data_IF_967911185660
#
_entry.id   IF_967911185660
#
_cell.length_a   1.000
_cell.length_b   1.000
_cell.length_c   1.000
_cell.angle_alpha   90.00
_cell.angle_beta   90.00
_cell.angle_gamma   90.00
#
_symmetry.space_group_name_H-M   'P 1'
#
loop_
_entity.id
_entity.type
_entity.pdbx_description
1 polymer ?
#
# COMPACT_ATOMS: atom_id res chain seq x y z
N UNK A 1 48.09 0.38 37.53
CA UNK A 1 46.45 -0.70 37.23
C UNK A 1 45.80 -0.04 36.92
N UNK A 2 45.13 0.55 35.99
CA UNK A 2 44.20 1.66 35.66
C UNK A 2 42.86 0.52 35.37
N UNK A 3 41.98 0.01 36.08
CA UNK A 3 40.85 -0.61 35.35
C UNK A 3 39.93 0.48 34.59
N UNK A 4 39.50 -0.23 33.48
CA UNK A 4 39.01 0.25 32.48
C UNK A 4 37.84 -0.21 32.62
N UNK A 5 36.22 0.35 33.83
CA UNK A 5 35.22 0.18 33.36
C UNK A 5 34.33 -0.44 32.26
N UNK A 6 34.14 -0.96 31.50
CA UNK A 6 33.27 -0.99 29.97
C UNK A 6 32.05 -1.06 30.17
N UNK A 7 31.20 0.44 30.48
CA UNK A 7 29.86 0.44 30.43
C UNK A 7 29.27 -0.05 29.43
N UNK A 8 28.74 -1.30 29.35
CA UNK A 8 28.19 -1.77 28.04
C UNK A 8 26.75 -1.06 28.40
N UNK A 9 26.32 -0.49 27.34
CA UNK A 9 25.27 0.48 27.97
C UNK A 9 24.24 -0.62 26.83
N UNK A 10 23.67 -1.30 27.37
CA UNK A 10 22.40 -2.75 26.91
C UNK A 10 21.16 -1.60 26.30
N UNK A 11 21.29 -1.37 25.02
CA UNK A 11 19.78 -1.17 24.30
C UNK A 11 18.97 -1.72 25.01
N UNK A 12 17.83 -1.55 26.21
CA UNK A 12 16.97 -1.58 26.36
C UNK A 12 15.72 -1.57 25.18
N UNK A 13 15.97 -2.50 24.11
CA UNK A 13 14.71 -2.37 23.35
C UNK A 13 13.19 -2.03 24.07
N UNK A 14 12.41 -1.26 24.04
CA UNK A 14 11.37 -1.10 24.87
C UNK A 14 10.44 -1.78 23.55
N UNK A 15 9.92 -3.21 24.93
CA UNK A 15 9.61 -4.37 24.22
C UNK A 15 7.76 -3.87 24.18
N UNK A 16 7.78 -2.95 23.15
CA UNK A 16 6.31 -2.08 23.07
C UNK A 16 5.25 -3.43 23.07
N UNK A 17 4.25 -3.37 23.91
CA UNK A 17 3.22 -4.68 23.74
C UNK A 17 2.38 -4.86 22.09
N UNK A 18 3.10 -5.30 21.49
CA UNK A 18 2.57 -6.14 20.20
C UNK A 18 1.10 -6.60 20.78
N UNK A 19 0.14 -6.09 20.25
CA UNK A 19 -1.08 -6.22 21.10
C UNK A 19 -1.58 -7.60 20.57
N UNK A 20 -2.10 -7.58 19.22
CA UNK A 20 -2.64 -8.69 18.52
C UNK A 20 -2.10 -9.11 17.30
N UNK A 21 -1.74 -9.60 16.61
CA UNK A 21 -1.60 -10.28 15.36
C UNK A 21 -2.04 -11.08 14.92
N UNK A 22 -2.71 -10.88 13.59
CA UNK A 22 -3.29 -12.27 13.09
C UNK A 22 -2.19 -13.35 13.01
N UNK A 23 -2.63 -14.82 13.55
CA UNK A 23 -1.42 -16.08 13.73
C UNK A 23 -0.91 -16.43 12.02
N UNK A 24 0.24 -16.28 12.47
CA UNK A 24 1.06 -16.26 11.28
C UNK A 24 2.18 -15.11 10.14
N UNK A 25 1.63 -14.14 11.26
CA UNK A 25 2.11 -12.81 10.59
C UNK A 25 3.13 -12.35 12.27
N UNK A 26 4.05 -11.35 11.65
CA UNK A 26 4.89 -10.65 12.07
C UNK A 26 5.21 -9.23 12.00
N UNK A 27 4.90 -8.03 12.56
CA UNK A 27 5.53 -6.95 12.10
C UNK A 27 7.31 -6.54 12.36
N UNK A 28 7.92 -5.86 11.39
CA UNK A 28 8.99 -5.83 10.62
C UNK A 28 8.83 -4.23 10.20
N UNK A 29 9.86 -3.31 11.48
CA UNK A 29 9.81 -1.93 10.58
C UNK A 29 11.27 -1.51 10.13
N UNK A 30 11.12 -0.96 9.04
CA UNK A 30 12.56 -0.49 8.22
C UNK A 30 12.24 1.40 8.04
N UNK A 31 13.39 1.61 7.21
CA UNK A 31 13.75 2.73 6.58
C UNK A 31 13.46 3.62 7.44
N UNK A 32 13.52 4.16 8.87
CA UNK A 32 13.89 4.94 10.45
C UNK A 32 14.12 5.84 9.55
N UNK A 33 13.88 6.89 9.96
CA UNK A 33 14.46 8.63 9.11
C UNK A 33 13.78 9.40 10.59
N UNK A 34 14.89 10.65 10.63
CA UNK A 34 14.91 11.74 11.36
C UNK A 34 13.62 12.64 10.61
N UNK A 35 13.33 12.39 9.33
CA UNK A 35 12.23 12.92 8.23
C UNK A 35 11.08 11.70 8.38
N UNK A 36 9.88 12.48 7.76
CA UNK A 36 9.09 11.56 7.25
C UNK A 36 8.77 10.70 6.38
N UNK A 37 8.03 9.63 6.23
CA UNK A 37 8.19 9.06 5.41
C UNK A 37 6.57 8.85 4.84
N UNK A 38 6.07 8.56 3.64
CA UNK A 38 4.49 8.73 3.17
C UNK A 38 4.75 8.03 1.67
N UNK A 39 2.65 7.77 1.73
CA UNK A 39 2.94 6.68 0.18
C UNK A 39 3.15 5.87 -0.02
N UNK A 40 3.14 4.86 1.36
CA UNK A 40 3.35 3.74 1.41
C UNK A 40 2.91 2.48 0.49
N UNK A 41 2.89 1.67 -0.59
CA UNK A 41 2.06 1.19 -0.96
C UNK A 41 2.65 -0.53 -1.31
N UNK A 42 2.23 -1.68 -1.40
CA UNK A 42 2.31 -2.93 -1.53
C UNK A 42 1.87 -3.70 -2.84
N UNK A 43 3.28 -4.45 -3.26
CA UNK A 43 2.38 -5.56 -4.23
C UNK A 43 2.39 -6.92 -3.42
N UNK A 44 2.11 -7.94 -4.42
CA UNK A 44 2.06 -9.32 -4.15
C UNK A 44 3.05 -10.44 -4.31
N UNK A 45 4.18 -9.75 -4.40
CA UNK A 45 5.43 -10.10 -4.31
C UNK A 45 6.25 -9.32 -3.23
N UNK A 46 5.58 -8.51 -2.50
CA UNK A 46 6.19 -8.41 -1.01
C UNK A 46 6.97 -6.52 -1.16
N UNK A 47 7.12 -6.10 -2.45
CA UNK A 47 8.18 -5.42 -2.52
C UNK A 47 7.50 -4.03 -2.08
N UNK A 48 7.75 -2.86 -1.19
CA UNK A 48 7.22 -1.78 -0.73
C UNK A 48 7.62 -0.95 -1.45
N UNK A 49 7.12 0.10 -1.88
CA UNK A 49 7.45 1.04 -2.64
C UNK A 49 6.84 2.41 -1.57
N UNK A 50 7.98 3.43 -1.55
CA UNK A 50 7.69 4.29 -0.33
C UNK A 50 8.21 5.80 -0.60
N UNK A 51 7.83 6.93 -0.29
CA UNK A 51 8.64 8.16 -0.42
C UNK A 51 9.24 8.70 0.69
N UNK A 52 10.32 9.14 1.02
CA UNK A 52 11.04 9.39 1.91
C UNK A 52 11.34 10.66 1.64
N UNK A 53 11.14 12.02 2.82
CA UNK A 53 11.89 13.53 2.72
C UNK A 53 13.37 13.37 3.02
N UNK A 54 13.84 14.31 2.26
CA UNK A 54 15.41 14.13 2.41
C UNK A 54 15.40 16.07 2.77
N UNK A 55 16.27 16.32 3.61
CA UNK A 55 16.89 17.31 4.63
C UNK A 55 18.35 17.47 3.68
N UNK A 56 18.41 19.25 4.15
CA UNK A 56 17.42 20.28 4.43
C UNK A 56 16.62 20.65 3.31
N UNK A 57 17.00 20.24 2.45
CA UNK A 57 16.01 21.10 0.98
C UNK A 57 14.53 20.66 0.79
N UNK A 58 14.03 19.33 1.82
CA UNK A 58 12.72 19.48 1.39
C UNK A 58 11.96 18.37 0.53
N UNK A 59 12.69 17.97 -0.52
CA UNK A 59 12.60 16.82 -1.43
C UNK A 59 11.91 15.64 -1.14
N UNK A 60 11.48 15.33 -1.74
CA UNK A 60 11.11 13.87 -1.08
C UNK A 60 11.96 13.00 -2.56
N UNK A 61 12.50 11.53 -1.99
CA UNK A 61 12.81 10.78 -3.21
C UNK A 61 11.57 9.06 -2.65
N UNK A 62 11.61 8.37 -3.94
CA UNK A 62 11.61 7.19 -3.68
C UNK A 62 12.22 5.98 -3.75
N UNK A 63 11.91 5.17 -2.94
CA UNK A 63 12.35 3.54 -2.64
C UNK A 63 11.67 2.47 -2.54
N UNK A 64 12.27 1.78 -2.53
CA UNK A 64 11.46 0.48 -3.05
C UNK A 64 12.47 -0.64 -1.94
N UNK A 65 11.78 -1.21 -1.10
CA UNK A 65 11.85 -2.07 -0.03
C UNK A 65 12.10 -3.51 -1.24
N UNK A 66 12.79 -4.58 -0.72
CA UNK A 66 12.54 -6.27 -1.64
C UNK A 66 13.40 -6.77 -0.43
N UNK A 67 12.88 -7.63 0.44
CA UNK A 67 13.40 -8.59 1.46
C UNK A 67 15.14 -8.05 1.65
N UNK A 68 14.70 -7.12 2.59
CA UNK A 68 15.93 -6.46 3.12
C UNK A 68 16.77 -5.77 2.45
N UNK A 69 16.76 -5.48 1.53
CA UNK A 69 17.34 -4.78 0.63
C UNK A 69 16.33 -3.10 0.53
N UNK A 70 16.86 -1.86 0.39
CA UNK A 70 16.52 -0.69 0.05
C UNK A 70 16.96 -0.14 -1.09
N UNK A 71 16.34 -0.11 -2.23
CA UNK A 71 16.38 0.50 -3.00
C UNK A 71 16.14 2.10 -3.38
N UNK A 72 17.17 3.03 -3.33
CA UNK A 72 16.62 4.57 -3.49
C UNK A 72 16.67 4.46 -5.31
N UNK A 73 15.49 4.71 -6.00
CA UNK A 73 14.86 4.76 -7.01
C UNK A 73 14.92 6.29 -7.82
N UNK A 74 14.70 7.61 -7.06
CA UNK A 74 15.15 8.77 -7.45
C UNK A 74 16.24 9.23 -6.85
N UNK A 75 17.16 10.04 -7.76
CA UNK A 75 18.19 10.79 -6.94
C UNK A 75 17.99 12.45 -7.79
N UNK A 76 17.22 13.19 -7.47
CA UNK A 76 16.81 14.16 -8.40
C UNK A 76 16.54 15.67 -8.10
N UNK A 77 16.47 15.49 -6.71
CA UNK A 77 16.58 16.74 -6.00
C UNK A 77 15.04 17.60 -6.35
N UNK A 78 14.23 16.80 -6.96
CA UNK A 78 12.79 16.84 -7.19
C UNK A 78 12.06 16.38 -5.92
N UNK A 79 10.75 16.92 -5.59
CA UNK A 79 9.69 16.74 -5.27
C UNK A 79 9.16 15.58 -5.73
N UNK A 80 9.71 14.58 -5.10
CA UNK A 80 8.66 12.26 -5.67
C UNK A 80 7.88 12.36 -5.12
N UNK A 81 6.78 11.93 -4.83
CA UNK A 81 5.51 12.21 -4.04
C UNK A 81 4.27 10.79 -4.46
N UNK A 82 3.50 10.23 -4.14
CA UNK A 82 2.23 9.20 -4.26
C UNK A 82 2.87 8.66 -5.09
N UNK A 83 3.51 7.38 -4.81
CA UNK A 83 4.17 5.84 -5.55
C UNK A 83 3.10 5.49 -5.41
N UNK A 84 3.12 4.60 -6.31
CA UNK A 84 2.43 2.88 -6.12
C UNK A 84 3.08 2.07 -7.06
N UNK A 85 2.99 0.94 -6.70
CA UNK A 85 3.50 -0.30 -7.28
C UNK A 85 3.09 -1.44 -7.97
N UNK A 86 2.78 -2.40 -8.74
CA UNK A 86 2.25 -3.20 -9.17
C UNK A 86 2.79 -4.61 -9.12
N UNK A 87 2.48 -5.65 -9.68
CA UNK A 87 3.18 -7.31 -8.92
C UNK A 87 4.29 -7.27 -10.02
N UNK A 88 4.55 -6.36 -11.43
CA UNK A 88 5.66 -6.29 -12.06
C UNK A 88 7.05 -5.55 -11.40
N UNK A 89 6.46 -5.27 -10.48
CA UNK A 89 7.82 -3.93 -10.04
C UNK A 89 7.49 -2.73 -10.38
N UNK A 90 6.57 -2.15 -11.23
CA UNK A 90 6.39 -1.35 -12.08
C UNK A 90 6.11 -0.26 -11.21
N UNK A 91 6.48 1.11 -11.36
CA UNK A 91 5.96 2.17 -10.48
C UNK A 91 5.55 3.61 -11.56
N UNK A 92 4.72 4.25 -10.05
CA UNK A 92 4.36 5.62 -10.77
C UNK A 92 4.31 6.23 -9.54
N UNK A 93 4.42 7.24 -9.89
CA UNK A 93 4.76 8.74 -8.81
C UNK A 93 4.48 10.51 -9.52
N UNK A 94 4.08 10.85 -8.65
CA UNK A 94 4.09 12.29 -8.68
C UNK A 94 5.02 12.96 -8.99
N UNK A 95 5.91 13.89 -9.56
CA UNK A 95 7.00 14.72 -9.37
C UNK A 95 6.60 16.13 -9.49
N UNK A 96 6.98 17.06 -8.51
CA UNK A 96 6.88 18.62 -8.76
C UNK A 96 8.55 19.44 -8.84
N UNK A 97 8.29 19.86 -10.22
CA UNK A 97 10.07 20.94 -10.46
C UNK A 97 9.97 22.27 -9.30
N UNK A 98 10.78 22.95 -9.00
CA UNK A 98 10.28 24.22 -8.54
C UNK A 98 9.51 24.61 -7.06
N UNK A 99 9.29 23.30 -6.52
CA UNK A 99 7.96 22.75 -4.99
C UNK A 99 7.28 23.67 -5.89
N UNK A 100 6.02 22.63 -5.64
CA UNK A 100 4.65 22.61 -5.80
C UNK A 100 4.05 23.45 -7.12
N UNK A 101 2.62 22.82 -7.81
CA UNK A 101 2.45 21.61 -7.60
C UNK A 101 2.81 20.33 -7.92
N UNK A 102 2.25 19.12 -8.04
CA UNK A 102 2.91 18.32 -8.37
C UNK A 102 2.28 18.04 -10.18
N UNK A 103 3.64 18.34 -10.83
CA UNK A 103 3.57 18.55 -12.35
C UNK A 103 3.57 17.68 -13.30
N UNK A 104 4.21 16.52 -13.18
CA UNK A 104 4.80 15.59 -13.56
C UNK A 104 3.89 14.08 -13.20
N UNK A 105 3.63 13.12 -14.30
CA UNK A 105 3.44 12.03 -13.46
C UNK A 105 4.00 10.82 -14.62
N UNK A 106 5.20 10.11 -13.70
CA UNK A 106 6.22 9.85 -14.03
C UNK A 106 5.74 7.79 -13.53
N UNK A 107 6.20 6.93 -14.65
CA UNK A 107 6.43 5.27 -15.14
C UNK A 107 7.72 5.25 -14.93
N UNK A 108 7.98 4.02 -14.13
CA UNK A 108 9.52 3.61 -14.47
C UNK A 108 8.80 2.01 -14.78
N UNK A 109 9.58 1.33 -15.30
CA UNK A 109 9.64 -0.08 -15.73
C UNK A 109 10.63 -1.36 -15.13
N UNK A 110 11.09 -0.94 -14.12
CA UNK A 110 12.13 -1.13 -13.72
C UNK A 110 13.73 -1.07 -14.28
N UNK A 111 13.84 -0.16 -15.27
CA UNK A 111 15.24 0.25 -15.58
C UNK A 111 15.11 1.59 -16.01
N UNK A 112 13.66 1.45 -16.70
CA UNK A 112 13.61 3.16 -17.43
C UNK A 112 12.58 4.17 -16.99
N UNK A 113 13.08 5.64 -16.73
CA UNK A 113 11.94 6.38 -16.60
C UNK A 113 11.20 6.77 -17.93
N UNK A 114 9.94 7.17 -17.87
CA UNK A 114 8.88 7.91 -18.56
C UNK A 114 7.92 8.90 -17.83
N UNK A 115 7.84 10.57 -18.99
CA UNK A 115 6.56 11.06 -18.28
C UNK A 115 5.57 10.21 -19.04
N UNK A 116 4.52 10.26 -18.19
CA UNK A 116 3.17 9.95 -18.81
C UNK A 116 2.45 11.19 -19.25
N UNK A 117 2.24 12.15 -18.24
CA UNK A 117 2.02 13.40 -18.42
C UNK A 117 1.94 14.50 -17.79
N UNK A 118 1.83 15.42 -18.58
CA UNK A 118 2.52 16.67 -17.69
C UNK A 118 1.49 17.89 -18.08
N UNK A 119 1.17 18.27 -16.14
CA UNK A 119 -0.29 19.26 -16.06
C UNK A 119 0.54 20.01 -14.85
N UNK A 120 0.55 21.78 -15.57
CA UNK A 120 0.88 22.66 -14.53
C UNK A 120 0.26 22.85 -13.42
N UNK A 121 -1.07 22.61 -13.48
CA UNK A 121 -2.74 22.75 -12.22
C UNK A 121 -2.17 21.34 -11.48
N UNK A 122 -1.52 20.60 -11.67
CA UNK A 122 -0.86 19.21 -11.07
C UNK A 122 -2.13 17.88 -11.10
N UNK A 123 -2.12 16.88 -10.27
CA UNK A 123 -2.99 15.72 -10.52
C UNK A 123 -3.30 15.62 -9.39
N UNK A 124 -4.74 14.70 -8.78
CA UNK A 124 -4.98 14.07 -7.89
C UNK A 124 -5.41 12.69 -7.92
N UNK A 125 -5.05 11.74 -7.15
CA UNK A 125 -5.66 9.97 -7.47
C UNK A 125 -4.59 9.85 -8.41
N UNK A 126 -3.80 8.38 -8.12
CA UNK A 126 -3.06 7.72 -8.61
C UNK A 126 -3.76 6.15 -8.59
N UNK A 127 -3.69 5.27 -9.89
CA UNK A 127 -3.18 3.89 -9.42
C UNK A 127 -2.37 3.68 -10.82
N UNK A 128 -2.04 2.33 -10.65
CA UNK A 128 -1.27 1.17 -11.64
C UNK A 128 -2.07 -0.14 -11.50
N UNK A 129 -2.07 -0.54 -12.58
CA UNK A 129 -3.02 -2.31 -12.00
C UNK A 129 -1.38 -3.34 -12.86
N UNK A 130 -1.85 -4.53 -12.59
CA UNK A 130 -0.92 -5.74 -13.06
C UNK A 130 -0.54 -5.66 -14.80
N UNK A 131 -1.56 -4.71 -15.18
CA UNK A 131 -1.47 -4.70 -16.86
C UNK A 131 -0.49 -3.18 -16.73
N UNK A 132 0.14 -2.65 -16.31
CA UNK A 132 1.28 -1.51 -16.19
C UNK A 132 0.10 -0.08 -16.94
N UNK A 133 -1.29 -0.66 -17.11
CA UNK A 133 -2.33 0.08 -17.16
C UNK A 133 -1.70 1.36 -16.15
N UNK A 134 -2.38 2.53 -16.18
CA UNK A 134 -2.15 4.14 -15.46
C UNK A 134 -3.04 4.79 -15.30
N UNK A 135 -4.11 4.96 -14.47
CA UNK A 135 -4.93 5.40 -14.10
C UNK A 135 -4.38 7.12 -13.26
N UNK A 136 -5.32 8.12 -13.42
CA UNK A 136 -4.87 9.37 -12.89
C UNK A 136 -5.99 10.31 -13.08
N UNK A 137 -6.06 11.30 -11.93
CA UNK A 137 -7.20 12.39 -11.75
C UNK A 137 -6.44 13.63 -12.72
N UNK A 138 -6.51 14.08 -13.65
CA UNK A 138 -6.21 15.73 -14.36
C UNK A 138 -7.17 17.01 -13.64
N UNK A 139 -6.17 17.82 -13.15
CA UNK A 139 -6.83 19.23 -12.90
C UNK A 139 -7.01 20.08 -13.68
N UNK A 140 -8.39 20.34 -14.39
CA UNK A 140 -8.71 21.42 -15.61
C UNK A 140 -9.02 22.50 -15.02
N UNK A 141 -9.79 22.72 -13.68
CA UNK A 141 -9.50 24.26 -13.38
C UNK A 141 -9.65 23.66 -11.70
N UNK A 142 -9.06 25.20 -11.11
CA UNK A 142 -9.03 25.23 -9.02
C UNK A 142 -10.35 25.92 -9.18
N UNK A 143 -10.67 26.87 -9.49
CA UNK A 143 -11.89 27.12 -9.15
C UNK A 143 -13.19 26.35 -9.32
N UNK A 144 -14.37 27.13 -8.06
CA UNK A 144 -15.12 26.00 -8.05
C UNK A 144 -16.04 26.41 -8.85
N UNK A 145 -16.72 24.92 -9.80
CA UNK A 145 -16.47 23.80 -9.52
C UNK A 145 -14.71 23.38 -9.77
N UNK A 146 -14.17 23.04 -8.80
CA UNK A 146 -13.13 22.25 -8.89
C UNK A 146 -13.44 21.08 -9.37
N UNK A 147 -12.47 20.82 -11.05
CA UNK A 147 -12.97 20.27 -12.05
C UNK A 147 -11.70 19.00 -12.29
N UNK A 148 -12.15 17.87 -12.16
CA UNK A 148 -11.22 16.86 -12.72
C UNK A 148 -11.83 15.57 -12.99
N UNK A 149 -10.82 15.51 -14.66
CA UNK A 149 -11.58 14.28 -15.60
C UNK A 149 -10.56 12.74 -15.18
N UNK A 150 -10.58 12.12 -15.16
CA UNK A 150 -9.91 11.04 -15.04
C UNK A 150 -9.46 10.50 -16.36
N UNK A 151 -8.41 10.06 -16.57
CA UNK A 151 -7.19 9.59 -17.96
C UNK A 151 -6.97 8.49 -17.58
N UNK A 152 -6.58 7.28 -18.45
CA UNK A 152 -5.75 6.20 -18.29
C UNK A 152 -5.06 6.20 -19.67
N UNK A 153 -3.64 5.53 -19.62
CA UNK A 153 -2.31 5.34 -20.29
C UNK A 153 -2.31 3.93 -20.21
N UNK A 154 -2.38 3.48 -21.87
CA UNK A 154 -2.46 1.89 -21.33
C UNK A 154 -0.48 1.11 -21.86
N UNK A 155 0.33 1.93 -21.55
CA UNK A 155 1.39 1.83 -22.34
C UNK A 155 2.23 2.67 -23.55
N UNK A 156 0.95 2.96 -24.15
CA UNK A 156 1.26 3.77 -25.61
C UNK A 156 0.16 4.95 -25.93
N UNK A 157 -0.52 5.14 -25.41
CA UNK A 157 -1.84 6.16 -25.62
C UNK A 157 -2.39 6.47 -24.32
N UNK A 158 -3.02 8.19 -24.39
CA UNK A 158 -3.13 8.50 -22.97
C UNK A 158 -4.95 8.94 -23.54
N UNK A 159 -5.74 8.21 -22.76
CA UNK A 159 -7.17 8.66 -22.57
C UNK A 159 -7.89 9.02 -21.82
N UNK A 160 -8.88 10.25 -22.00
CA UNK A 160 -9.72 10.76 -21.09
C UNK A 160 -11.18 9.87 -21.44
N UNK A 161 -11.03 9.33 -19.41
CA UNK A 161 -12.49 8.66 -19.61
C UNK A 161 -13.56 9.32 -19.32
N UNK A 162 -13.70 10.40 -18.45
CA UNK A 162 -14.66 11.61 -17.63
C UNK A 162 -14.59 12.75 -18.79
N UNK A 163 -15.67 12.94 -18.96
CA UNK A 163 -16.10 14.78 -19.70
C UNK A 163 -16.22 15.64 -18.86
N UNK A 164 -16.76 15.23 -17.25
CA UNK A 164 -17.43 16.06 -16.88
C UNK A 164 -17.04 17.89 -16.61
N UNK A 165 -17.57 18.97 -16.62
CA UNK A 165 -17.17 19.83 -16.53
C UNK A 165 -17.64 20.81 -15.31
N UNK A 166 -19.02 19.70 -14.60
CA UNK A 166 -19.34 20.54 -13.35
C UNK A 166 -19.46 19.92 -12.30
N UNK A 167 -18.52 18.90 -12.32
CA UNK A 167 -18.04 17.77 -11.14
C UNK A 167 -16.52 17.53 -10.98
N UNK A 168 -15.84 16.97 -9.87
CA UNK A 168 -15.01 16.58 -9.92
C UNK A 168 -14.66 14.84 -9.75
N UNK A 169 -13.97 13.91 -10.97
CA UNK A 169 -14.36 13.04 -10.87
C UNK A 169 -12.62 12.66 -10.20
N UNK A 170 -12.19 12.22 -9.02
CA UNK A 170 -10.97 12.28 -8.10
C UNK A 170 -10.60 10.74 -7.45
N UNK A 171 -9.53 10.45 -7.43
CA UNK A 171 -9.39 9.44 -6.58
C UNK A 171 -9.76 7.72 -6.84
N UNK A 172 -9.16 7.61 -8.41
CA UNK A 172 -8.96 6.16 -9.37
C UNK A 172 -8.88 4.98 -8.30
N UNK A 173 -9.24 4.19 -8.07
CA UNK A 173 -8.68 2.89 -7.83
C UNK A 173 -8.78 1.39 -9.58
N UNK A 174 -8.23 0.81 -9.39
CA UNK A 174 -8.04 0.35 -10.50
C UNK A 174 -7.92 -1.41 -9.94
N UNK A 175 -8.26 -2.19 -10.75
CA UNK A 175 -8.55 -3.81 -10.81
C UNK A 175 -7.29 -4.61 -11.97
N UNK A 176 -7.06 -5.80 -11.55
CA UNK A 176 -6.49 -6.40 -13.05
C UNK A 176 -7.21 -6.52 -13.93
N UNK A 177 -8.50 -6.26 -14.04
CA UNK A 177 -9.81 -6.55 -14.98
C UNK A 177 -10.23 -5.07 -16.07
N UNK A 178 -8.90 -4.05 -15.40
CA UNK A 178 -9.30 -2.87 -15.81
C UNK A 178 -10.30 -1.80 -15.60
N UNK A 179 -11.08 -2.66 -14.63
CA UNK A 179 -12.26 -1.87 -13.74
C UNK A 179 -11.88 -0.63 -12.63
N UNK A 180 -12.38 0.26 -12.80
CA UNK A 180 -12.40 1.49 -12.06
C UNK A 180 -13.29 1.78 -11.42
N UNK A 181 -12.80 2.45 -9.90
CA UNK A 181 -13.96 2.87 -9.46
C UNK A 181 -13.12 4.53 -8.90
N UNK A 182 -14.38 5.50 -8.55
CA UNK A 182 -13.73 6.69 -8.56
C UNK A 182 -14.95 7.73 -7.16
N UNK A 183 -14.41 8.14 -7.04
CA UNK A 183 -15.55 9.41 -6.45
C UNK A 183 -15.41 10.46 -7.17
N UNK A 184 -16.81 11.05 -7.67
CA UNK A 184 -17.82 12.18 -8.51
C UNK A 184 -18.17 12.97 -7.16
N UNK A 185 -17.59 14.48 -7.17
CA UNK A 185 -17.71 15.42 -6.16
C UNK A 185 -18.22 16.31 -6.83
N UNK A 186 -19.29 16.95 -5.91
CA UNK A 186 -19.60 18.79 -5.88
C UNK A 186 -18.60 19.05 -4.61
N UNK A 187 -17.62 19.76 -5.02
CA UNK A 187 -17.14 20.43 -4.06
C UNK A 187 -17.32 21.64 -3.35
N UNK A 188 -18.22 22.27 -4.32
CA UNK A 188 -18.65 23.64 -4.23
C UNK A 188 -19.96 23.46 -3.17
N UNK A 189 -20.92 22.89 -2.95
CA UNK A 189 -21.50 22.27 -1.67
C UNK A 189 -21.56 22.53 -0.50
N UNK A 190 -21.89 22.86 0.41
CA UNK A 190 -21.80 23.07 2.05
C UNK A 190 -22.74 22.27 2.46
N UNK A 191 -22.66 21.38 3.41
CA UNK A 191 -21.48 20.18 2.80
C UNK A 191 -21.36 19.94 1.23
N UNK A 192 -20.13 19.66 1.24
CA UNK A 192 -20.24 19.26 0.08
C UNK A 192 -20.58 17.80 -0.46
N UNK A 193 -20.95 17.52 -1.52
CA UNK A 193 -21.33 15.71 -2.12
C UNK A 193 -20.55 15.38 -2.83
N UNK A 194 -20.62 13.61 -2.61
CA UNK A 194 -19.98 13.00 -3.63
C UNK A 194 -20.58 11.79 -3.74
N UNK A 195 -20.65 10.79 -4.89
CA UNK A 195 -21.14 9.42 -4.91
C UNK A 195 -19.88 8.64 -5.60
N UNK A 196 -19.73 7.34 -5.20
CA UNK A 196 -19.23 6.12 -6.00
C UNK A 196 -19.63 5.78 -7.22
N UNK A 197 -18.45 6.06 -7.98
CA UNK A 197 -19.10 5.10 -9.79
C UNK A 197 -18.01 4.07 -9.75
N UNK A 198 -18.61 2.76 -10.40
CA UNK A 198 -17.72 1.75 -10.92
C UNK A 198 -18.45 2.14 -12.50
N UNK A 199 -16.93 1.64 -13.24
CA UNK A 199 -16.70 0.72 -14.32
C UNK A 199 -16.23 -0.05 -15.08
N UNK A 200 -17.46 -0.56 -15.42
CA UNK A 200 -16.95 -1.98 -15.86
C UNK A 200 -16.62 -1.73 -17.54
N UNK A 201 -16.58 -2.62 -18.47
CA UNK A 201 -16.10 -3.03 -19.38
C UNK A 201 -17.61 -2.98 -20.17
N UNK A 202 -18.73 -3.44 -19.61
CA UNK A 202 -20.43 -2.96 -20.20
C UNK A 202 -20.85 -2.17 -19.88
N UNK A 203 -20.54 -1.19 -18.67
CA UNK A 203 -20.83 0.42 -18.74
C UNK A 203 -20.51 0.85 -17.37
N UNK A 204 -21.43 1.75 -16.83
CA UNK A 204 -21.13 2.18 -15.47
C UNK A 204 -22.09 2.55 -14.49
N UNK A 205 -21.96 2.23 -13.39
CA UNK A 205 -22.65 1.72 -12.26
C UNK A 205 -22.45 3.13 -11.05
N UNK A 206 -23.50 3.59 -10.25
CA UNK A 206 -23.25 4.34 -8.97
C UNK A 206 -23.81 3.51 -7.85
N UNK A 207 -22.69 3.56 -7.04
CA UNK A 207 -22.94 2.66 -5.74
C UNK A 207 -23.91 3.11 -4.84
N UNK A 208 -24.81 2.23 -3.94
CA UNK A 208 -25.69 2.88 -3.12
C UNK A 208 -25.01 3.50 -2.09
N UNK A 209 -25.39 4.91 -1.47
CA UNK A 209 -24.92 5.06 -0.15
C UNK A 209 -26.08 5.99 0.80
N UNK A 210 -26.35 5.60 1.60
CA UNK A 210 -26.94 6.53 2.14
C UNK A 210 -26.31 7.85 2.99
N UNK A 211 -25.26 8.10 2.53
CA UNK A 211 -24.55 9.11 2.44
C UNK A 211 -23.95 10.14 1.79
N UNK A 212 -23.53 11.21 1.81
CA UNK A 212 -23.48 12.38 0.56
C UNK A 212 -22.03 12.71 0.70
N UNK A 213 -20.75 11.95 1.61
CA UNK A 213 -19.39 12.59 1.11
C UNK A 213 -18.74 11.43 0.99
N UNK A 214 -18.85 10.80 0.13
CA UNK A 214 -17.80 9.64 -0.44
C UNK A 214 -16.91 9.49 -1.32
N UNK A 215 -15.82 9.22 -0.52
CA UNK A 215 -14.54 9.51 -0.90
C UNK A 215 -13.40 8.19 -0.88
N UNK A 216 -12.39 7.83 -1.32
CA UNK A 216 -11.45 7.04 -1.12
C UNK A 216 -11.72 5.72 -1.26
N UNK A 217 -11.55 5.60 -2.79
CA UNK A 217 -12.30 3.82 -2.70
C UNK A 217 -10.76 3.28 -3.29
N UNK A 218 -11.24 1.91 -2.78
CA UNK A 218 -10.46 0.54 -3.49
C UNK A 218 -11.45 -0.29 -3.92
N UNK A 219 -10.95 -0.88 -5.09
CA UNK A 219 -11.43 -2.07 -5.68
C UNK A 219 -10.18 -3.52 -6.27
N UNK A 220 -11.27 -4.31 -5.85
CA UNK A 220 -10.98 -5.63 -6.05
C UNK A 220 -11.32 -6.32 -7.31
N UNK A 221 -10.37 -7.59 -8.04
CA UNK A 221 -10.62 -8.45 -9.09
C UNK A 221 -12.03 -8.87 -8.96
N UNK A 222 -12.32 -9.71 -7.60
CA UNK A 222 -13.84 -9.83 -7.83
C UNK A 222 -14.63 -8.91 -7.63
N UNK A 223 -14.62 -7.30 -7.98
CA UNK A 223 -15.42 -6.44 -7.98
C UNK A 223 -15.84 -5.72 -6.32
N UNK A 224 -15.38 -6.09 -5.15
CA UNK A 224 -15.62 -5.31 -4.49
C UNK A 224 -14.98 -4.66 -4.18
N UNK A 225 -15.44 -3.47 -3.55
CA UNK A 225 -15.12 -1.68 -3.62
C UNK A 225 -15.57 -1.47 -1.93
N UNK A 226 -14.55 -0.89 -1.70
CA UNK A 226 -14.39 -0.10 -0.28
C UNK A 226 -14.47 1.41 -0.47
N UNK A 227 -15.11 2.05 0.41
CA UNK A 227 -15.28 3.69 0.69
C UNK A 227 -15.36 4.15 1.62
N UNK A 228 -14.83 5.17 1.83
CA UNK A 228 -15.14 6.61 3.24
C UNK A 228 -16.57 7.03 3.45
N UNK A 229 -17.31 7.40 3.83
CA UNK A 229 -18.29 8.71 3.85
C UNK A 229 -18.17 9.17 5.61
N UNK A 230 -17.50 10.53 5.52
CA UNK A 230 -17.74 11.02 6.41
C UNK A 230 -17.00 10.18 7.93
N UNK A 231 -15.75 9.57 7.21
CA UNK A 231 -14.71 8.49 8.52
C UNK A 231 -15.87 7.48 8.54
N UNK A 232 -16.85 7.29 7.89
CA UNK A 232 -17.29 5.80 7.92
C UNK A 232 -17.18 4.96 6.97
N UNK A 233 -16.64 3.73 6.70
CA UNK A 233 -15.90 2.90 5.85
C UNK A 233 -17.52 2.01 5.55
N UNK A 234 -17.34 1.86 4.31
CA UNK A 234 -18.23 0.92 3.40
C UNK A 234 -17.86 0.28 2.57
N UNK A 235 -18.51 -1.02 2.59
CA UNK A 235 -17.92 -1.98 1.48
C UNK A 235 -19.37 -2.11 0.67
N UNK A 236 -19.22 -2.99 -0.70
CA UNK A 236 -19.94 -2.97 -1.93
C UNK A 236 -19.49 -4.32 -2.13
N UNK A 237 -20.58 -5.54 -2.10
CA UNK A 237 -20.01 -6.92 -2.26
C UNK A 237 -20.97 -7.36 -3.54
N UNK A 238 -20.97 -6.35 -4.47
CA UNK A 238 -21.67 -6.80 -5.73
C UNK A 238 -23.15 -6.90 -5.83
N UNK A 239 -23.60 -7.23 -4.57
CA UNK A 239 -25.15 -7.10 -4.58
C UNK A 239 -25.85 -5.88 -3.89
N UNK A 240 -25.06 -5.73 -2.62
CA UNK A 240 -25.31 -4.89 -1.70
C UNK A 240 -24.20 -3.76 -0.95
N UNK A 241 -24.57 -2.85 -0.44
CA UNK A 241 -23.52 -1.35 0.28
C UNK A 241 -23.75 -2.17 2.09
N UNK A 242 -22.93 -2.51 3.14
CA UNK A 242 -23.23 -2.53 4.20
C UNK A 242 -22.00 -1.61 4.51
N UNK A 243 -21.97 -1.39 6.02
CA UNK A 243 -21.00 -0.01 6.93
C UNK A 243 -20.49 -1.22 7.52
N UNK A 244 -19.09 -1.10 7.63
CA UNK A 244 -17.79 -1.85 8.24
C UNK A 244 -17.70 -1.38 9.42
N UNK A 245 -17.37 0.24 9.68
CA UNK A 245 -17.07 1.17 10.70
C UNK A 245 -17.68 2.25 10.63
N UNK A 246 -18.13 2.94 11.74
CA UNK A 246 -18.63 4.15 11.85
C UNK A 246 -17.67 5.31 11.82
N UNK A 247 -16.51 5.01 11.97
CA UNK A 247 -14.78 5.64 12.28
C UNK A 247 -13.64 4.84 11.69
N UNK A 248 -13.38 5.49 10.98
CA UNK A 248 -11.93 4.89 10.32
C UNK A 248 -11.45 5.87 9.14
N UNK A 249 -9.82 6.18 8.87
CA UNK A 249 -9.22 6.64 7.88
C UNK A 249 -9.68 5.68 6.57
N UNK A 250 -8.24 5.68 5.31
CA UNK A 250 -8.57 5.13 4.40
C UNK A 250 -8.25 3.98 4.73
N UNK A 251 -9.08 3.60 4.10
CA UNK A 251 -8.88 1.23 3.75
C UNK A 251 -8.19 0.84 2.61
N UNK A 252 -7.37 -0.01 2.62
CA UNK A 252 -6.89 -1.05 1.91
C UNK A 252 -7.60 -2.68 1.83
N UNK A 253 -7.86 -3.12 0.59
CA UNK A 253 -9.04 -4.13 0.21
C UNK A 253 -8.00 -5.15 -0.44
N UNK A 254 -8.01 -6.25 -0.26
CA UNK A 254 -7.51 -7.54 -1.01
C UNK A 254 -9.03 -8.16 -1.54
N UNK A 255 -8.42 -9.18 -2.17
CA UNK A 255 -9.61 -10.45 -2.85
C UNK A 255 -10.07 -11.18 -1.91
N UNK A 256 -9.49 -11.40 -0.57
CA UNK A 256 -10.14 -12.06 0.37
C UNK A 256 -10.56 -11.80 1.62
N UNK A 257 -11.53 -9.66 1.11
CA UNK A 257 -11.95 -9.45 2.21
C UNK A 257 -11.24 -9.01 3.47
N UNK A 258 -9.63 -8.95 3.11
CA UNK A 258 -8.67 -7.83 4.58
C UNK A 258 -8.76 -7.06 4.19
N UNK A 259 -8.67 -6.05 5.09
CA UNK A 259 -8.25 -4.72 5.31
C UNK A 259 -7.40 -4.22 6.22
N UNK A 260 -6.57 -3.11 5.41
CA UNK A 260 -5.55 -2.68 6.34
C UNK A 260 -6.76 -1.19 6.30
N UNK A 261 -7.08 -0.53 7.56
CA UNK A 261 -7.74 0.60 8.01
C UNK A 261 -6.84 1.25 9.07
N UNK A 262 -7.19 2.51 9.49
CA UNK A 262 -6.81 3.47 10.53
C UNK A 262 -7.94 3.53 11.69
N UNK A 263 -7.65 3.32 12.91
CA UNK A 263 -8.41 3.89 13.27
C UNK A 263 -8.75 5.06 14.26
N UNK A 264 -8.88 6.19 14.57
CA UNK A 264 -8.44 6.91 15.21
C UNK A 264 -9.34 6.86 16.99
N UNK A 265 -7.57 7.11 17.38
CA UNK A 265 -8.08 6.99 18.94
C UNK A 265 -8.24 8.65 19.71
N UNK A 266 -8.72 8.64 20.25
CA UNK A 266 -9.43 10.17 21.03
C UNK A 266 -9.08 10.12 22.32
N UNK A 267 -8.50 8.96 22.89
CA UNK A 267 -7.76 9.79 24.13
C UNK A 267 -6.06 9.75 23.90
N UNK A 268 -5.02 9.01 23.03
CA UNK A 268 -3.95 9.65 22.20
C UNK A 268 -4.22 10.38 21.23
N UNK A 269 -4.65 10.81 20.88
CA UNK A 269 -4.84 11.59 19.47
C UNK A 269 -3.92 11.51 18.77
N UNK A 270 -4.16 9.91 18.15
CA UNK A 270 -3.17 9.18 17.09
C UNK A 270 -4.60 8.73 16.04
N UNK A 271 -3.68 8.09 14.95
CA UNK A 271 -4.56 6.80 14.08
C UNK A 271 -3.76 5.79 14.31
N UNK A 272 -4.43 4.52 15.01
CA UNK A 272 -3.87 3.78 14.64
C UNK A 272 -4.45 2.60 13.90
N UNK A 273 -3.40 1.13 13.46
CA UNK A 273 -3.22 0.71 12.33
C UNK A 273 -4.29 -0.69 12.62
N UNK A 274 -5.15 -1.36 12.09
CA UNK A 274 -5.59 -2.18 12.63
C UNK A 274 -6.23 -3.09 10.94
N UNK A 275 -6.10 -4.86 11.29
CA UNK A 275 -6.52 -5.19 10.30
C UNK A 275 -8.17 -5.76 10.61
N UNK A 276 -8.71 -5.65 9.49
CA UNK A 276 -9.97 -6.43 9.80
C UNK A 276 -10.14 -7.33 8.83
N UNK A 277 -10.64 -8.81 9.20
CA UNK A 277 -10.59 -10.05 7.74
C UNK A 277 -12.29 -9.77 8.63
N UNK A 278 -13.12 -9.83 6.89
CA UNK A 278 -14.56 -10.06 7.24
C UNK A 278 -14.84 -11.30 5.98
N UNK A 279 -15.90 -12.09 6.91
CA UNK A 279 -16.21 -12.92 6.99
C UNK A 279 -17.66 -13.15 6.67
N UNK A 280 -18.29 -13.80 6.40
CA UNK A 280 -20.01 -14.13 6.35
C UNK A 280 -20.36 -14.21 7.84
N UNK A 281 -19.41 -15.04 8.80
CA UNK A 281 -19.88 -14.72 10.07
C UNK A 281 -19.26 -13.86 11.00
N UNK A 282 -18.63 -12.89 10.17
CA UNK A 282 -18.87 -11.25 11.14
C UNK A 282 -17.95 -10.73 10.46
N UNK A 283 -17.23 -10.04 11.09
CA UNK A 283 -15.65 -9.10 11.27
C UNK A 283 -14.40 -9.13 12.35
N UNK A 284 -13.63 -10.15 12.59
CA UNK A 284 -12.52 -9.76 13.33
C UNK A 284 -11.54 -8.90 12.77
N UNK A 285 -10.90 -8.38 14.32
CA UNK A 285 -10.37 -7.01 14.22
C UNK A 285 -8.89 -7.08 14.96
N UNK A 286 -7.74 -7.00 14.47
CA UNK A 286 -6.34 -7.22 14.98
C UNK A 286 -5.58 -5.74 14.92
N UNK A 287 -5.30 -5.14 16.60
CA UNK A 287 -4.80 -3.90 16.44
C UNK A 287 -3.20 -3.98 16.35
N UNK A 288 -2.32 -3.69 15.34
CA UNK A 288 -1.35 -4.23 14.82
C UNK A 288 -0.44 -3.35 15.99
N UNK A 289 -0.48 -2.43 16.43
CA UNK A 289 0.45 -1.33 17.51
C UNK A 289 -0.93 -0.36 18.15
N UNK A 290 0.01 -0.60 19.48
CA UNK A 290 -0.87 0.71 20.23
C UNK A 290 0.12 1.42 20.47
N UNK A 291 -0.20 2.78 20.28
CA UNK A 291 1.15 3.74 20.42
C UNK A 291 0.54 5.30 19.90
N UNK A 292 1.42 5.76 20.91
CA UNK A 292 1.09 7.43 20.29
C UNK A 292 1.11 7.70 19.33
N UNK A 293 2.05 7.10 18.11
CA UNK A 293 2.22 7.61 16.84
C UNK A 293 1.13 7.48 15.48
N UNK A 294 1.36 8.44 15.13
CA UNK A 294 0.31 8.41 13.67
C UNK A 294 0.87 7.64 12.54
N UNK A 295 -0.57 6.96 12.73
CA UNK A 295 0.16 6.33 11.11
C UNK A 295 -0.79 6.59 10.28
N UNK A 296 -0.19 6.40 9.16
CA UNK A 296 -0.73 6.83 8.12
C UNK A 296 -1.42 6.05 7.01
N UNK A 297 -2.28 6.46 5.92
CA UNK A 297 -3.02 5.34 4.74
C UNK A 297 -1.42 4.28 4.54
N UNK A 298 -1.78 2.87 4.11
CA UNK A 298 -1.19 2.01 3.79
C UNK A 298 -1.93 1.27 3.02
N UNK A 299 -1.07 -0.18 2.83
CA UNK A 299 -1.43 -0.94 1.43
C UNK A 299 -1.42 -2.20 1.90
N UNK A 300 -2.26 -3.33 0.96
CA UNK A 300 -3.06 -4.76 1.66
C UNK A 300 -2.49 -5.51 0.21
N UNK A 301 -2.13 -6.58 0.80
CA UNK A 301 -1.75 -7.66 -1.00
C UNK A 301 -2.61 -8.49 -0.27
N UNK A 302 -2.50 -9.34 -1.41
CA UNK A 302 -3.19 -10.89 -1.82
C UNK A 302 -2.99 -11.23 -0.80
N UNK A 303 -1.94 -11.64 -0.11
CA UNK A 303 -1.32 -12.27 0.93
C UNK A 303 -1.89 -11.98 2.34
N UNK A 304 -2.53 -10.83 2.47
CA UNK A 304 -3.08 -10.17 3.47
C UNK A 304 -1.38 -9.48 4.33
N UNK A 305 -0.31 -9.40 3.79
CA UNK A 305 0.60 -8.48 4.25
C UNK A 305 0.28 -7.16 3.81
N UNK A 306 1.06 -5.93 5.09
CA UNK A 306 0.50 -5.08 5.22
C UNK A 306 1.41 -3.77 5.00
N UNK A 307 1.93 -2.50 4.57
CA UNK A 307 2.57 -1.61 4.51
C UNK A 307 1.88 -0.19 5.05
N UNK A 308 2.16 0.24 5.92
CA UNK A 308 2.27 1.64 6.51
C UNK A 308 3.36 1.94 6.56
N UNK A 309 3.18 3.70 6.99
CA UNK A 309 4.23 4.36 7.69
C UNK A 309 3.59 5.11 9.15
N UNK A 310 4.24 5.47 10.21
CA UNK A 310 4.43 5.46 11.01
C UNK A 310 4.77 7.34 11.61
N UNK A 311 4.54 8.19 12.31
CA UNK A 311 5.57 9.20 12.39
C UNK A 311 4.83 9.96 14.44
N UNK A 312 6.17 10.48 14.95
CA UNK A 312 6.23 10.65 16.15
C UNK A 312 5.06 11.51 16.46
N UNK A 313 4.85 12.50 15.54
CA UNK A 313 4.12 13.57 15.75
C UNK A 313 3.15 13.99 14.77
N UNK A 314 1.88 14.32 15.10
CA UNK A 314 0.84 14.76 13.65
C UNK A 314 0.68 16.25 14.10
N UNK A 315 0.57 16.67 13.15
CA UNK A 315 0.77 16.74 11.35
C UNK A 315 1.29 16.71 10.42
N UNK A 316 2.62 17.00 11.25
CA UNK A 316 3.78 17.52 10.58
C UNK A 316 4.93 16.26 10.27
N UNK A 317 4.47 15.98 8.65
CA UNK A 317 5.49 15.40 7.40
C UNK A 317 7.22 15.60 7.74
N UNK A 318 7.36 16.13 8.28
CA UNK A 318 8.86 16.61 8.80
C UNK A 318 9.32 15.66 9.98
N UNK A 319 8.86 14.86 10.91
CA UNK A 319 9.05 14.23 12.04
C UNK A 319 9.55 13.03 11.83
N UNK A 320 10.33 12.42 12.49
CA UNK A 320 10.81 10.71 12.78
C UNK A 320 9.82 10.37 12.41
N UNK A 321 10.15 8.93 11.59
CA UNK A 321 9.36 7.98 11.14
C UNK A 321 10.08 7.29 10.45
N UNK A 322 9.21 5.65 10.47
CA UNK A 322 9.65 4.85 9.95
C UNK A 322 8.27 4.00 9.08
N UNK A 323 8.83 2.72 7.79
CA UNK A 323 7.52 2.14 7.63
C UNK A 323 7.28 0.65 8.66
N UNK A 324 6.42 0.43 8.84
CA UNK A 324 5.89 -0.43 9.40
C UNK A 324 4.91 -1.91 8.63
N UNK A 325 5.26 -2.74 8.41
CA UNK A 325 5.17 -3.83 7.37
C UNK A 325 4.79 -5.20 8.26
N UNK A 326 3.90 -5.58 8.28
CA UNK A 326 3.30 -6.78 8.72
C UNK A 326 3.20 -7.94 7.69
N UNK A 327 4.42 -8.47 7.96
CA UNK A 327 4.31 -9.78 6.61
C UNK A 327 3.75 -11.27 7.14
N UNK A 328 3.94 -12.31 6.45
CA UNK A 328 4.22 -13.24 7.27
C UNK A 328 5.10 -13.91 7.40
N UNK A 329 5.06 -14.95 8.44
CA UNK A 329 6.40 -15.61 9.25
C UNK A 329 7.11 -16.74 7.63
N UNK A 330 8.15 -16.87 7.46
CA UNK A 330 8.88 -17.40 6.45
C UNK A 330 9.14 -18.58 7.44
N UNK A 331 8.37 -19.79 7.04
CA UNK A 331 8.39 -21.08 8.01
C UNK A 331 9.07 -21.91 6.83
N UNK A 332 8.65 -21.75 5.98
CA UNK A 332 8.89 -22.77 4.82
C UNK A 332 7.61 -23.41 4.42
N UNK A 333 6.73 -23.39 4.92
CA UNK A 333 5.38 -23.97 4.18
C UNK A 333 4.78 -22.69 3.36
N UNK A 334 4.67 -23.15 1.97
CA UNK A 334 4.58 -22.33 1.18
C UNK A 334 3.17 -21.72 0.32
N UNK A 335 2.00 -23.04 0.73
CA UNK A 335 0.90 -23.49 0.50
C UNK A 335 0.13 -22.76 1.72
N UNK A 336 0.55 -22.71 3.08
CA UNK A 336 0.17 -21.86 4.13
C UNK A 336 -1.28 -22.47 4.70
N UNK A 337 -0.77 -24.10 4.66
CA UNK A 337 -1.75 -25.50 5.01
C UNK A 337 -1.42 -25.68 6.87
N UNK A 338 -0.16 -25.04 7.15
CA UNK A 338 -0.19 -25.29 8.68
C UNK A 338 1.00 -26.26 9.08
N UNK A 339 1.85 -27.39 7.79
CA UNK A 339 2.67 -28.06 8.34
C UNK A 339 3.90 -27.86 7.11
N UNK A 340 4.83 -28.52 6.73
CA UNK A 340 5.83 -28.12 6.07
C UNK A 340 6.08 -29.95 5.40
N UNK A 341 5.62 -30.15 4.47
CA UNK A 341 5.44 -31.44 3.66
C UNK A 341 6.28 -31.25 1.83
N UNK A 342 6.25 -32.64 1.58
CA UNK A 342 6.82 -32.76 0.39
C UNK A 342 6.16 -31.57 -0.93
N UNK A 343 5.45 -31.18 -1.12
CA UNK A 343 4.55 -29.96 -1.42
C UNK A 343 5.58 -28.72 -1.55
N UNK A 344 6.16 -28.22 0.13
CA UNK A 344 6.61 -27.31 0.32
C UNK A 344 8.03 -27.58 -0.88
N UNK A 345 8.32 -28.61 -0.08
CA UNK A 345 9.99 -29.33 -0.51
C UNK A 345 9.96 -28.96 -2.35
N UNK A 346 8.62 -29.68 -3.15
CA UNK A 346 8.80 -29.78 -4.54
C UNK A 346 8.98 -28.27 -4.92
N UNK A 347 8.51 -27.59 -4.12
CA UNK A 347 7.87 -26.01 -4.60
C UNK A 347 9.48 -25.34 -4.89
N UNK A 348 10.05 -26.07 -3.60
CA UNK A 348 10.85 -24.84 -3.04
C UNK A 348 12.19 -25.57 -4.05
N UNK A 349 12.34 -26.59 -4.69
CA UNK A 349 13.51 -27.40 -5.86
C UNK A 349 13.00 -26.90 -7.12
N UNK A 350 11.73 -26.66 -7.40
CA UNK A 350 11.72 -25.74 -8.44
C UNK A 350 11.79 -23.89 -8.75
N UNK A 351 12.19 -23.45 -7.84
CA UNK A 351 11.85 -21.94 -7.10
C UNK A 351 13.64 -21.86 -7.00
N UNK A 352 14.44 -23.39 -7.09
CA UNK A 352 15.73 -22.82 -6.33
C UNK A 352 16.26 -21.71 -7.21
N UNK A 353 16.58 -20.55 -7.17
CA UNK A 353 17.87 -19.64 -7.89
C UNK A 353 19.44 -19.70 -7.88
N UNK A 354 19.80 -20.36 -6.93
CA UNK A 354 20.93 -20.48 -6.28
C UNK A 354 21.30 -19.59 -5.37
N UNK A 355 23.12 -19.59 -5.26
CA UNK A 355 23.46 -18.76 -4.51
C UNK A 355 23.54 -17.58 -5.00
N UNK A 356 22.67 -16.75 -5.64
CA UNK A 356 22.73 -15.52 -6.20
C UNK A 356 21.13 -14.77 -6.16
N UNK A 357 21.61 -13.68 -5.36
CA UNK A 357 20.31 -13.15 -5.16
C UNK A 357 19.31 -12.79 -6.11
N UNK A 358 18.14 -12.92 -6.38
CA UNK A 358 17.14 -12.46 -7.65
C UNK A 358 16.46 -11.72 -7.27
N UNK A 359 15.61 -10.55 -7.97
CA UNK A 359 15.02 -9.83 -8.10
C UNK A 359 13.67 -10.31 -8.14
N UNK A 360 12.69 -9.81 -7.16
CA UNK A 360 11.67 -10.14 -7.32
C UNK A 360 11.11 -11.71 -6.82
N UNK A 361 11.63 -12.07 -6.25
CA UNK A 361 10.91 -14.08 -5.96
C UNK A 361 9.45 -14.18 -5.44
N UNK A 362 8.73 -12.91 -5.42
CA UNK A 362 7.28 -13.35 -5.73
C UNK A 362 6.54 -14.10 -4.91
N UNK A 363 5.83 -15.10 -4.93
CA UNK A 363 5.17 -16.19 -4.53
C UNK A 363 6.15 -17.47 -3.89
N UNK A 364 7.33 -17.40 -4.63
CA UNK A 364 8.43 -18.37 -3.69
C UNK A 364 9.54 -17.71 -2.73
N UNK A 365 9.08 -16.33 -2.50
CA UNK A 365 10.13 -15.67 -1.75
C UNK A 365 9.25 -16.15 0.52
N UNK A 366 8.42 -17.08 0.63
CA UNK A 366 8.30 -17.59 1.57
C UNK A 366 8.86 -18.93 1.99
N UNK A 367 9.80 -19.00 0.62
CA UNK A 367 10.87 -20.56 0.81
C UNK A 367 11.97 -20.02 1.05
N UNK A 368 12.86 -18.35 0.92
CA UNK A 368 13.47 -18.18 1.17
C UNK A 368 13.80 -17.94 2.71
N UNK A 369 13.85 -18.99 3.41
CA UNK A 369 13.65 -18.86 4.82
C UNK A 369 15.24 -18.06 5.80
N UNK A 370 15.76 -18.54 4.92
CA UNK A 370 17.11 -16.96 5.34
C UNK A 370 17.11 -15.87 5.56
N UNK A 371 16.31 -15.21 4.52
CA UNK A 371 15.97 -13.92 3.55
C UNK A 371 16.83 -13.42 3.53
N UNK A 372 18.17 -14.18 3.01
CA UNK A 372 18.88 -13.27 1.70
C UNK A 372 18.59 -12.89 0.31
N UNK A 373 17.78 -13.18 0.10
CA UNK A 373 17.08 -13.10 -1.60
C UNK A 373 16.94 -14.04 -2.37
N UNK A 374 18.09 -15.44 -2.55
CA UNK A 374 18.13 -16.08 -3.22
C UNK A 374 17.40 -17.36 -2.79
N UNK A 375 17.18 -18.42 -3.66
CA UNK A 375 16.32 -20.31 -3.39
C UNK A 375 17.36 -20.89 -3.70
N UNK A 376 18.50 -21.41 -2.44
CA UNK A 376 19.44 -21.53 -2.31
C UNK A 376 19.57 -22.83 -1.38
N UNK A 377 20.86 -24.04 -1.20
CA UNK A 377 20.60 -24.85 -0.25
C UNK A 377 21.12 -24.38 0.88
N UNK A 378 21.48 -23.86 1.53
CA UNK A 378 20.91 -23.06 3.06
C UNK A 378 19.29 -22.99 3.29
N UNK A 379 18.66 -22.56 2.19
CA UNK A 379 16.84 -23.07 2.35
C UNK A 379 16.39 -24.00 2.56
N UNK A 380 17.42 -24.51 1.20
CA UNK A 380 16.84 -26.18 1.77
C UNK A 380 17.06 -26.82 3.20
N UNK A 381 18.38 -26.74 3.57
CA UNK A 381 18.60 -26.99 5.09
C UNK A 381 18.11 -26.89 5.87
N UNK A 382 17.34 -25.68 5.78
CA UNK A 382 16.62 -24.89 6.90
C UNK A 382 15.20 -25.63 6.50
N UNK A 383 14.59 -25.66 5.36
CA UNK A 383 13.16 -26.19 5.42
C UNK A 383 13.21 -27.84 5.86
N UNK A 384 14.44 -28.55 4.98
CA UNK A 384 14.41 -29.90 5.99
C UNK A 384 14.41 -30.25 6.94
N UNK A 385 15.33 -29.03 8.17
CA UNK A 385 14.98 -29.00 9.60
C UNK A 385 13.27 -28.97 10.40
N UNK A 386 12.43 -28.28 9.35
CA UNK A 386 11.31 -27.51 9.47
C UNK A 386 10.21 -28.46 9.37
N UNK A 387 10.65 -29.97 8.60
CA UNK A 387 9.94 -30.64 7.46
C UNK A 387 9.07 -31.71 8.84
N UNK A 388 7.83 -31.29 8.71
CA UNK A 388 7.02 -31.97 9.72
C UNK A 388 6.25 -32.87 9.27
N UNK A 389 5.72 -33.07 7.79
CA UNK A 389 5.33 -33.66 7.43
C UNK A 389 5.14 -35.35 7.01
N UNK A 390 4.25 -35.95 7.75
CA UNK A 390 4.45 -37.18 7.84
C UNK A 390 3.86 -37.82 6.36
N UNK A 391 5.16 -38.79 5.69
CA UNK A 391 5.14 -39.43 4.27
C UNK A 391 3.56 -39.89 4.17
N UNK A 392 2.96 -40.13 3.22
CA UNK A 392 1.49 -40.38 2.80
C UNK A 392 1.11 -41.53 3.55
#
# INVERSE_FOLDING_TARGET
>A
MVCWVVCVAGLACHAQAQVNLPPGFEIVEFAENDYGIANVDLNDCGQVAYSQWQAPNGHSEIFVYDNQDIAQITRTGDRNVTTYINNSGQLIWGRGIDRNPVTQLIFWDGRVESVVDENPDGFNGRAINNLGHVYWSRKISVRCPRQENLFMWDGANTTQLTFDLELSNVQPSVNDGAEIAWAKAQFCDNPWSAEVLVRYADGQITLPSPYTQNQATEITNSGFVTWLSTSRLMLWTGSESRLLLERSGRAALNEWLRLYVTIFDFEKTSWNPWVLDVTDEGMNMFMLRDSDYWFSDGSVNEWGEIATSWSEDPPNSRNRGAVMYLRRIRTGDSEFDGDIDLRDHKRLVRAMTGPVRTEGLCEDRFLDINHDGDLDLDDYARLQNAFTGTTP
#
